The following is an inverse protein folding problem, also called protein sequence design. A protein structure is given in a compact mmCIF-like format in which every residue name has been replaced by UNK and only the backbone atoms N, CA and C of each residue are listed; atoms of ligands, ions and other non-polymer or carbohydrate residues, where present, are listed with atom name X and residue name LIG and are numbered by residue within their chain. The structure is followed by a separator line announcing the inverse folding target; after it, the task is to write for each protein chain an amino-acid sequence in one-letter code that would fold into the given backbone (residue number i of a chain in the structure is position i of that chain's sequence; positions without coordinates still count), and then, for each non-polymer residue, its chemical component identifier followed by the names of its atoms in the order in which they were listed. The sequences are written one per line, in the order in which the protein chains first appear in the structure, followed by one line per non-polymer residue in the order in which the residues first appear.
data_IF_456941818883
#
_entry.id   IF_456941818883
#
_cell.length_a   1.000
_cell.length_b   1.000
_cell.length_c   1.000
_cell.angle_alpha   90.00
_cell.angle_beta   90.00
_cell.angle_gamma   90.00
#
_symmetry.space_group_name_H-M   'P 1'
#
loop_
_entity.id
_entity.type
_entity.pdbx_description
1 polymer ?
#
# COMPACT_ATOMS: atom_id res chain seq x y z
N UNK A 1 -76.50 -13.94 1.89
CA UNK A 1 -75.38 -15.31 1.90
C UNK A 1 -74.49 -14.60 2.55
N UNK A 2 -74.89 -15.64 3.81
CA UNK A 2 -74.03 -15.13 5.05
C UNK A 2 -72.91 -16.12 5.16
N UNK A 3 -71.80 -16.46 5.36
CA UNK A 3 -71.10 -17.61 5.65
C UNK A 3 -71.10 -17.68 7.61
N UNK A 4 -71.40 -18.62 7.97
CA UNK A 4 -71.87 -19.24 9.31
C UNK A 4 -70.48 -19.59 9.70
N UNK A 5 -69.38 -18.59 10.03
CA UNK A 5 -68.00 -18.88 10.59
C UNK A 5 -67.88 -19.56 11.63
N UNK A 6 -68.92 -19.77 12.55
CA UNK A 6 -69.34 -19.99 13.75
C UNK A 6 -69.08 -21.79 13.77
N UNK A 7 -69.50 -22.68 12.86
CA UNK A 7 -69.43 -23.67 12.58
C UNK A 7 -67.97 -24.27 12.29
N UNK A 8 -66.89 -23.57 11.77
CA UNK A 8 -65.63 -23.99 11.57
C UNK A 8 -64.80 -24.02 12.74
N UNK A 9 -65.40 -22.91 13.55
CA UNK A 9 -64.42 -22.77 15.15
C UNK A 9 -64.92 -24.24 15.90
N UNK A 10 -65.87 -24.89 15.40
CA UNK A 10 -66.41 -25.83 17.07
C UNK A 10 -65.94 -26.93 16.65
N UNK A 11 -65.32 -27.15 15.15
CA UNK A 11 -64.78 -28.37 14.50
C UNK A 11 -63.39 -28.58 15.23
N UNK A 12 -62.90 -26.90 15.02
CA UNK A 12 -61.59 -27.21 15.97
C UNK A 12 -60.87 -27.23 17.23
N UNK A 13 -62.46 -26.76 17.93
CA UNK A 13 -62.36 -27.15 18.99
C UNK A 13 -62.42 -28.78 19.39
N UNK A 14 -63.08 -29.38 19.05
CA UNK A 14 -63.28 -31.12 19.28
C UNK A 14 -61.70 -31.55 19.03
N UNK A 15 -61.51 -30.86 17.82
CA UNK A 15 -60.17 -31.52 17.16
C UNK A 15 -59.13 -31.31 18.10
N UNK A 16 -58.77 -29.96 18.52
CA UNK A 16 -57.68 -29.81 19.44
C UNK A 16 -57.72 -30.50 20.81
N UNK A 17 -58.82 -31.12 21.43
CA UNK A 17 -59.34 -31.67 23.15
C UNK A 17 -58.75 -33.39 22.76
N UNK A 18 -58.23 -33.89 22.10
CA UNK A 18 -57.66 -34.90 21.41
C UNK A 18 -56.46 -35.18 21.76
N UNK A 19 -55.77 -33.95 21.95
CA UNK A 19 -54.26 -34.34 21.58
C UNK A 19 -53.51 -34.00 23.08
N UNK A 20 -54.14 -34.41 23.80
CA UNK A 20 -53.66 -33.78 25.46
C UNK A 20 -53.78 -35.03 26.85
N UNK A 21 -53.50 -36.15 25.74
CA UNK A 21 -53.34 -37.27 27.08
C UNK A 21 -51.60 -37.77 26.15
N UNK A 22 -50.61 -36.76 26.45
CA UNK A 22 -49.46 -37.22 26.22
C UNK A 22 -48.70 -38.02 27.61
N UNK A 23 -48.59 -39.15 27.56
CA UNK A 23 -47.95 -40.33 28.66
C UNK A 23 -46.35 -39.54 28.55
N UNK A 24 -46.02 -38.80 29.66
CA UNK A 24 -44.77 -38.28 29.86
C UNK A 24 -43.83 -39.62 29.61
N UNK A 25 -43.68 -40.15 28.45
CA UNK A 25 -42.93 -41.02 27.73
C UNK A 25 -40.88 -39.79 27.76
N UNK A 26 -39.98 -40.40 28.29
CA UNK A 26 -38.43 -40.05 28.48
C UNK A 26 -38.48 -39.68 26.55
N UNK A 27 -37.40 -38.75 26.98
CA UNK A 27 -36.57 -37.98 25.41
C UNK A 27 -36.82 -39.70 24.51
N UNK A 28 -37.13 -39.65 23.16
CA UNK A 28 -36.68 -41.18 22.31
C UNK A 28 -35.17 -40.93 22.04
N UNK A 29 -34.32 -41.70 21.99
CA UNK A 29 -33.11 -41.97 21.73
C UNK A 29 -33.00 -41.27 20.25
N UNK A 30 -33.65 -41.08 19.28
CA UNK A 30 -33.47 -40.27 17.95
C UNK A 30 -33.60 -38.86 18.15
N UNK A 31 -34.08 -38.29 19.19
CA UNK A 31 -34.74 -37.27 19.30
C UNK A 31 -33.01 -36.41 20.12
N UNK A 32 -32.68 -37.10 20.88
CA UNK A 32 -31.43 -36.96 21.59
C UNK A 32 -30.11 -37.11 20.39
N UNK A 33 -30.23 -38.10 19.41
CA UNK A 33 -29.02 -38.24 18.29
C UNK A 33 -29.59 -37.05 17.18
N UNK A 34 -30.55 -36.32 16.94
CA UNK A 34 -30.67 -35.16 16.36
C UNK A 34 -30.52 -34.24 16.74
N UNK A 35 -30.52 -33.87 17.86
CA UNK A 35 -29.65 -32.70 19.10
C UNK A 35 -28.13 -32.75 18.73
N UNK A 36 -27.87 -33.93 19.59
CA UNK A 36 -26.38 -34.38 18.90
C UNK A 36 -25.87 -33.74 17.64
N UNK A 37 -26.23 -34.28 16.93
CA UNK A 37 -26.04 -33.67 15.58
C UNK A 37 -26.21 -32.34 15.03
N UNK A 38 -27.19 -31.56 15.41
CA UNK A 38 -27.72 -30.14 15.14
C UNK A 38 -26.33 -29.20 15.57
N UNK A 39 -26.15 -30.03 17.45
CA UNK A 39 -24.51 -29.23 18.23
C UNK A 39 -23.54 -29.27 17.37
N UNK A 40 -23.10 -30.62 16.51
CA UNK A 40 -22.04 -30.82 16.04
C UNK A 40 -21.78 -30.00 14.56
N UNK A 41 -22.88 -29.88 14.22
CA UNK A 41 -22.88 -29.16 12.90
C UNK A 41 -22.63 -27.30 13.41
N UNK A 42 -23.13 -26.95 14.57
CA UNK A 42 -23.29 -25.62 15.05
C UNK A 42 -22.32 -25.61 15.53
N UNK A 43 -21.10 -26.15 16.24
CA UNK A 43 -20.17 -26.09 16.38
C UNK A 43 -19.21 -26.13 15.58
N UNK A 44 -18.82 -26.72 14.68
CA UNK A 44 -18.51 -26.90 13.20
C UNK A 44 -18.42 -25.57 12.62
N UNK A 45 -19.60 -25.06 12.74
CA UNK A 45 -19.98 -23.61 11.70
C UNK A 45 -19.21 -22.29 12.18
N UNK A 46 -19.12 -21.87 13.99
CA UNK A 46 -18.50 -21.73 14.70
C UNK A 46 -16.82 -21.96 14.43
N UNK A 47 -16.16 -22.88 14.19
CA UNK A 47 -14.88 -23.50 13.83
C UNK A 47 -14.48 -22.65 12.66
N UNK A 48 -15.90 -22.35 11.39
CA UNK A 48 -15.16 -22.21 10.40
C UNK A 48 -15.05 -20.35 10.52
N UNK A 49 -16.01 -19.72 11.16
CA UNK A 49 -15.88 -18.05 11.25
C UNK A 49 -14.42 -17.69 12.55
N UNK A 50 -13.97 -18.33 13.13
CA UNK A 50 -12.63 -17.96 13.78
C UNK A 50 -11.21 -17.64 12.96
N UNK A 51 -11.04 -18.42 11.91
CA UNK A 51 -9.62 -17.58 10.74
C UNK A 51 -10.16 -16.48 10.17
N UNK A 52 -11.71 -16.68 9.59
CA UNK A 52 -11.97 -14.92 9.23
C UNK A 52 -12.02 -13.82 9.90
N UNK A 53 -12.46 -13.72 11.18
CA UNK A 53 -12.38 -12.79 12.31
C UNK A 53 -10.97 -12.09 12.41
N UNK A 54 -10.30 -13.83 12.70
CA UNK A 54 -8.84 -13.44 13.32
C UNK A 54 -7.90 -12.80 12.24
N UNK A 55 -8.41 -12.70 11.05
CA UNK A 55 -7.86 -12.47 9.50
C UNK A 55 -8.35 -10.67 9.51
N UNK A 56 -9.39 -10.68 9.42
CA UNK A 56 -9.86 -9.45 9.91
C UNK A 56 -9.52 -8.10 10.74
N UNK A 57 -9.51 -9.18 12.47
CA UNK A 57 -8.98 -8.31 13.18
C UNK A 57 -7.44 -7.75 13.17
N UNK A 58 -6.68 -8.63 12.36
CA UNK A 58 -5.26 -7.95 12.36
C UNK A 58 -5.27 -7.44 11.01
N UNK A 59 -6.00 -6.63 9.88
CA UNK A 59 -5.98 -6.15 9.08
C UNK A 59 -6.61 -4.99 9.67
N UNK A 60 -7.52 -5.01 10.13
CA UNK A 60 -7.83 -3.29 10.83
C UNK A 60 -7.09 -3.28 11.68
N UNK A 61 -6.04 -3.83 12.78
CA UNK A 61 -4.79 -3.62 13.97
C UNK A 61 -3.91 -3.16 12.73
N UNK A 62 -4.24 -3.73 11.52
CA UNK A 62 -2.24 -3.37 10.66
C UNK A 62 -2.75 -1.74 10.24
N UNK A 63 -3.84 -1.78 9.37
CA UNK A 63 -4.52 -0.43 9.49
C UNK A 63 -4.49 0.84 10.05
N UNK A 64 -5.16 0.78 11.43
CA UNK A 64 -4.71 1.32 12.89
C UNK A 64 -3.79 1.76 12.50
N UNK A 65 -2.44 1.01 12.82
CA UNK A 65 -1.11 0.79 13.44
C UNK A 65 -0.42 1.76 12.08
N UNK A 66 -1.04 1.51 11.14
CA UNK A 66 -0.23 1.71 9.68
C UNK A 66 -0.65 3.53 9.77
N UNK A 67 -1.68 3.72 10.12
CA UNK A 67 -2.00 5.44 10.19
C UNK A 67 -1.48 6.25 11.32
N UNK A 68 -1.22 5.55 12.25
CA UNK A 68 -0.71 5.97 13.49
C UNK A 68 0.90 6.52 13.13
N UNK A 69 1.50 5.16 12.37
CA UNK A 69 3.19 5.29 12.22
C UNK A 69 2.95 6.59 11.10
N UNK A 70 2.42 6.40 10.42
CA UNK A 70 2.65 7.74 9.14
C UNK A 70 1.86 8.87 9.48
N UNK A 71 0.99 9.31 10.41
CA UNK A 71 1.17 10.43 11.43
C UNK A 71 2.24 10.73 12.02
N UNK A 72 3.14 9.90 12.70
CA UNK A 72 4.21 10.25 13.36
C UNK A 72 5.30 10.65 12.64
N UNK A 73 5.59 9.73 11.14
CA UNK A 73 6.29 10.02 10.05
C UNK A 73 6.12 11.68 9.83
N UNK A 74 4.74 12.30 9.44
CA UNK A 74 4.34 13.19 8.71
C UNK A 74 4.67 14.48 9.52
N UNK A 75 4.99 14.27 11.42
CA UNK A 75 5.18 14.91 11.98
C UNK A 75 6.53 15.27 12.38
N UNK A 76 7.24 14.12 12.07
CA UNK A 76 8.71 13.89 11.85
C UNK A 76 9.08 14.76 11.20
N UNK A 77 8.67 14.40 9.40
CA UNK A 77 9.31 15.55 8.41
C UNK A 77 8.48 16.73 8.58
N UNK A 78 7.69 17.19 9.30
CA UNK A 78 7.40 18.88 9.82
C UNK A 78 7.76 19.03 10.68
N UNK A 79 7.84 18.47 11.80
CA UNK A 79 8.84 19.24 12.72
C UNK A 79 9.76 19.01 13.26
N UNK A 80 10.35 18.35 11.99
CA UNK A 80 12.28 18.40 12.04
C UNK A 80 12.94 19.50 11.29
N UNK A 81 13.34 20.80 11.69
CA UNK A 81 13.59 22.05 11.29
C UNK A 81 14.49 22.33 9.69
N UNK A 82 15.53 21.21 9.83
CA UNK A 82 16.66 21.15 9.18
C UNK A 82 16.35 19.91 8.03
N UNK A 83 15.43 19.69 8.54
CA UNK A 83 14.78 18.44 7.54
C UNK A 83 14.06 19.11 6.41
N UNK A 84 12.81 20.07 7.16
CA UNK A 84 11.80 20.89 6.08
C UNK A 84 12.72 21.87 5.24
N UNK A 85 13.67 22.48 5.88
CA UNK A 85 14.60 22.95 5.37
C UNK A 85 14.98 22.53 3.79
N UNK A 86 15.55 21.45 3.71
CA UNK A 86 16.68 20.26 2.43
C UNK A 86 15.61 19.77 1.87
N UNK A 87 14.57 19.82 2.03
CA UNK A 87 13.57 19.19 1.29
C UNK A 87 12.91 20.38 0.60
N UNK A 88 12.85 21.22 1.49
CA UNK A 88 12.04 22.94 0.15
C UNK A 88 13.30 22.93 -0.48
N UNK A 89 14.76 23.19 -0.11
CA UNK A 89 15.50 23.45 -1.03
C UNK A 89 15.80 22.67 -2.67
N UNK A 90 15.91 21.05 -2.00
CA UNK A 90 15.80 20.38 -2.96
C UNK A 90 14.66 20.21 -3.83
N UNK A 91 13.23 20.91 -3.65
CA UNK A 91 12.23 21.09 -4.55
C UNK A 91 12.55 22.28 -5.28
N UNK A 92 13.42 23.31 -4.57
CA UNK A 92 13.09 24.88 -5.39
C UNK A 92 14.72 24.01 -6.59
N UNK A 93 15.65 23.48 -6.16
CA UNK A 93 16.89 23.14 -7.23
C UNK A 93 15.92 22.29 -8.81
N UNK A 94 14.97 21.42 -7.99
CA UNK A 94 14.16 20.69 -8.87
C UNK A 94 13.76 20.93 -10.20
N UNK A 95 13.57 22.77 -10.16
CA UNK A 95 13.04 23.69 -11.10
C UNK A 95 14.60 23.92 -12.44
N UNK A 96 15.28 23.59 -12.08
CA UNK A 96 16.56 24.67 -12.84
C UNK A 96 17.27 23.99 -13.73
N UNK A 97 17.00 22.47 -13.96
CA UNK A 97 16.96 21.27 -15.18
C UNK A 97 16.13 21.56 -16.84
N UNK A 98 14.92 22.55 -16.32
CA UNK A 98 14.10 22.64 -17.25
C UNK A 98 13.71 23.86 -17.86
N UNK A 99 14.39 24.22 -18.88
CA UNK A 99 14.37 25.46 -19.96
C UNK A 99 12.54 25.85 -19.43
N UNK A 100 13.04 27.46 -18.32
CA UNK A 100 12.03 27.93 -17.77
C UNK A 100 10.91 28.47 -19.07
N UNK A 101 11.38 28.58 -20.25
CA UNK A 101 9.99 28.52 -21.23
C UNK A 101 9.31 27.66 -21.92
N UNK A 102 9.50 26.27 -21.14
CA UNK A 102 8.37 25.73 -21.33
C UNK A 102 7.46 25.88 -20.50
N UNK A 103 6.19 26.37 -21.42
CA UNK A 103 5.07 26.55 -20.55
C UNK A 103 4.37 25.99 -19.21
N UNK A 104 4.36 26.79 -18.21
CA UNK A 104 3.98 26.69 -16.49
C UNK A 104 2.80 26.51 -16.14
N UNK A 105 1.53 26.05 -16.91
CA UNK A 105 0.51 26.25 -16.25
C UNK A 105 0.73 24.42 -16.82
N UNK A 106 1.08 23.45 -17.35
CA UNK A 106 0.84 22.28 -17.48
C UNK A 106 2.22 21.09 -17.22
N UNK A 107 3.31 21.90 -16.96
CA UNK A 107 4.25 21.26 -16.08
C UNK A 107 3.99 20.63 -14.64
N UNK A 108 3.37 19.37 -14.94
CA UNK A 108 3.49 18.95 -13.05
C UNK A 108 4.65 18.17 -12.65
N UNK A 109 4.95 19.01 -11.77
CA UNK A 109 6.53 18.50 -11.51
C UNK A 109 6.77 17.16 -11.26
N UNK A 110 8.14 16.71 -12.02
CA UNK A 110 8.38 15.17 -11.58
C UNK A 110 8.59 15.20 -10.38
N UNK A 111 8.06 13.85 -9.50
CA UNK A 111 8.55 13.19 -8.20
C UNK A 111 9.95 12.85 -7.83
N UNK A 112 10.21 13.06 -6.95
CA UNK A 112 11.80 12.82 -6.85
C UNK A 112 11.98 11.88 -5.79
N UNK A 113 12.65 10.55 -6.29
CA UNK A 113 12.89 9.36 -5.51
C UNK A 113 14.57 9.41 -6.13
N UNK A 114 14.90 8.83 -4.04
CA UNK A 114 16.48 8.67 -3.94
C UNK A 114 16.86 7.95 -4.81
N UNK A 115 18.31 8.02 -5.71
CA UNK A 115 18.64 7.06 -6.69
C UNK A 115 20.32 7.15 -5.97
N UNK A 116 20.51 6.02 -6.61
CA UNK A 116 22.08 5.37 -5.88
C UNK A 116 23.14 6.49 -6.86
N UNK A 117 23.27 7.27 -7.69
CA UNK A 117 23.92 8.14 -8.03
C UNK A 117 24.00 9.85 -8.37
N UNK A 118 22.99 10.09 -7.99
CA UNK A 118 22.66 11.71 -7.82
C UNK A 118 23.49 12.40 -6.65
N UNK A 119 24.55 12.73 -6.45
CA UNK A 119 25.00 13.02 -5.33
C UNK A 119 24.58 15.06 -5.01
N UNK A 120 23.79 15.19 -6.36
CA UNK A 120 22.84 16.65 -5.91
C UNK A 120 21.80 16.97 -5.32
N UNK A 121 20.96 15.36 -5.71
CA UNK A 121 19.95 15.83 -5.17
C UNK A 121 18.95 14.45 -4.20
N UNK A 122 19.94 14.07 -3.32
CA UNK A 122 20.21 13.28 -2.31
C UNK A 122 20.41 12.06 -2.81
N UNK A 123 20.45 10.84 -1.85
CA UNK A 123 20.86 9.96 -1.92
C UNK A 123 20.48 8.79 -0.73
N UNK A 124 20.22 7.49 -1.25
CA UNK A 124 19.64 6.34 -0.46
C UNK A 124 20.79 5.57 -0.16
N UNK A 125 21.56 5.17 0.69
CA UNK A 125 22.11 3.61 0.41
C UNK A 125 21.40 2.48 0.72
N UNK A 126 21.77 1.53 -0.38
CA UNK A 126 20.98 0.47 -0.75
C UNK A 126 21.39 -0.72 0.51
N UNK A 127 22.82 -0.92 0.91
CA UNK A 127 23.21 -1.59 1.93
C UNK A 127 22.99 -1.28 3.47
N UNK A 128 22.38 0.36 3.67
CA UNK A 128 22.44 0.40 5.09
C UNK A 128 20.88 0.81 5.19
N UNK A 129 20.17 1.66 4.61
CA UNK A 129 19.00 2.40 4.12
C UNK A 129 19.34 3.79 4.70
N UNK A 130 20.25 4.22 5.04
CA UNK A 130 20.73 6.15 5.30
C UNK A 130 19.56 6.76 3.74
N UNK A 131 18.83 7.94 4.34
CA UNK A 131 18.84 8.80 3.55
C UNK A 131 19.73 9.82 3.57
N UNK A 132 20.58 10.33 2.61
CA UNK A 132 21.60 11.30 2.50
C UNK A 132 20.49 12.73 1.83
N UNK A 133 20.21 13.83 2.36
CA UNK A 133 19.76 14.46 1.80
C UNK A 133 21.13 15.81 1.85
N UNK A 134 21.10 16.57 0.46
CA UNK A 134 21.82 17.84 0.23
C UNK A 134 21.11 18.95 1.38
N UNK A 135 21.58 19.39 2.16
CA UNK A 135 21.64 20.61 3.20
C UNK A 135 22.51 21.64 3.13
N UNK A 136 21.38 23.20 3.13
CA UNK A 136 22.16 24.48 2.55
C UNK A 136 23.63 25.03 3.90
N UNK A 137 23.46 24.57 4.72
CA UNK A 137 24.53 24.83 5.85
C UNK A 137 25.64 24.19 6.03
N UNK A 138 24.88 22.37 6.67
CA UNK A 138 26.32 21.32 6.63
C UNK A 138 26.57 20.54 6.08
N UNK A 139 26.32 20.95 4.56
CA UNK A 139 26.19 20.57 3.28
C UNK A 139 25.25 18.84 3.35
N UNK A 140 25.31 18.40 3.92
CA UNK A 140 24.37 16.71 3.85
C UNK A 140 24.00 16.88 5.52
N UNK A 141 22.58 16.25 5.14
CA UNK A 141 21.26 15.89 5.71
C UNK A 141 21.33 14.56 6.25
N UNK A 142 21.29 13.54 7.40
CA UNK A 142 21.09 12.32 7.30
C UNK A 142 19.76 11.99 7.98
N UNK A 143 19.46 11.01 7.31
CA UNK A 143 17.98 10.53 7.83
C UNK A 143 18.25 8.51 8.15
N UNK A 144 18.52 8.55 9.19
CA UNK A 144 19.07 7.26 9.43
C UNK A 144 18.09 6.53 9.55
N UNK A 145 18.14 5.15 9.45
CA UNK A 145 16.93 4.16 9.58
C UNK A 145 16.03 3.96 10.93
N UNK A 146 17.00 4.38 12.15
CA UNK A 146 16.30 4.22 13.24
C UNK A 146 15.66 5.71 13.66
N UNK A 147 15.72 6.45 13.02
CA UNK A 147 14.43 7.74 13.16
C UNK A 147 13.29 6.95 11.65
N UNK A 148 13.26 6.21 10.73
CA UNK A 148 12.69 5.80 10.35
C UNK A 148 11.43 4.92 10.50
N UNK A 149 12.06 4.46 11.67
CA UNK A 149 11.19 3.19 12.57
C UNK A 149 10.06 3.43 13.36
N UNK A 150 8.73 2.61 13.77
CA UNK A 150 7.56 2.92 14.07
C UNK A 150 7.17 1.62 14.64
N UNK A 151 7.46 1.39 16.04
CA UNK A 151 7.40 1.90 17.40
C UNK A 151 9.26 2.05 17.00
N UNK A 152 9.71 3.12 17.61
CA UNK A 152 11.69 3.64 17.65
C UNK A 152 12.04 2.22 17.77
N UNK A 153 13.25 2.08 17.50
CA UNK A 153 14.29 0.75 17.74
C UNK A 153 14.38 0.82 19.14
N UNK A 154 14.38 -0.58 19.99
CA UNK A 154 14.86 -0.86 21.50
C UNK A 154 14.00 0.10 22.15
N UNK A 155 12.80 0.14 21.68
CA UNK A 155 11.66 0.35 22.51
C UNK A 155 10.91 -0.74 23.67
N UNK A 156 11.55 -0.53 24.94
CA UNK A 156 11.40 -1.69 25.73
C UNK A 156 9.77 -2.52 25.60
N UNK A 157 9.99 -3.71 25.17
CA UNK A 157 8.33 -4.51 25.27
C UNK A 157 8.25 -4.74 24.08
N UNK A 158 8.69 -3.62 22.69
CA UNK A 158 8.02 -3.49 21.50
C UNK A 158 8.96 -3.49 20.41
N UNK A 159 9.04 -4.50 19.64
CA UNK A 159 10.06 -4.31 17.96
C UNK A 159 8.80 -3.35 16.67
N UNK A 160 9.99 -3.16 16.68
CA UNK A 160 9.57 -2.06 15.35
C UNK A 160 8.40 -2.90 14.57
N UNK A 161 7.53 -1.99 13.95
CA UNK A 161 6.63 -2.83 12.80
C UNK A 161 6.27 -2.04 11.27
N UNK A 162 6.79 -0.82 11.77
CA UNK A 162 6.68 -0.14 10.18
C UNK A 162 7.99 0.31 10.20
N UNK A 163 8.15 0.73 9.15
CA UNK A 163 9.37 1.68 8.16
C UNK A 163 8.66 2.76 8.00
N UNK A 164 8.95 4.69 7.49
CA UNK A 164 8.81 5.13 5.97
C UNK A 164 9.67 5.57 5.65
N UNK A 165 9.59 6.25 3.97
CA UNK A 165 10.11 6.61 3.19
C UNK A 165 9.25 7.71 2.62
N UNK A 166 9.95 8.04 1.88
CA UNK A 166 9.79 9.61 1.71
C UNK A 166 10.05 9.99 0.11
N UNK A 167 8.80 10.31 -0.83
CA UNK A 167 9.03 11.24 -2.10
C UNK A 167 8.87 12.38 -1.91
N UNK A 168 8.69 13.52 -2.72
CA UNK A 168 9.54 15.08 -3.34
C UNK A 168 9.22 15.69 -4.48
N UNK A 169 7.89 16.28 -3.94
CA UNK A 169 7.52 17.56 -5.39
C UNK A 169 7.71 18.64 -5.25
N UNK A 170 8.15 19.77 -6.51
CA UNK A 170 7.84 20.86 -5.56
C UNK A 170 6.36 20.89 -6.09
N UNK A 171 5.53 22.38 -5.29
CA UNK A 171 4.32 23.39 -5.43
C UNK A 171 4.36 23.83 -6.44
N UNK A 172 3.30 24.20 -7.50
CA UNK A 172 2.94 25.23 -8.28
C UNK A 172 3.33 26.38 -7.78
N UNK A 173 2.33 26.70 -6.24
CA UNK A 173 2.96 27.97 -5.54
C UNK A 173 3.29 28.09 -4.79
N UNK A 174 5.01 27.47 -5.09
CA UNK A 174 6.20 27.37 -4.08
C UNK A 174 5.60 26.57 -2.96
N UNK A 175 7.56 26.13 -2.61
CA UNK A 175 7.17 25.45 -0.79
C UNK A 175 7.49 23.77 -1.46
N UNK A 176 7.33 22.86 -1.14
CA UNK A 176 7.91 21.27 -0.92
C UNK A 176 6.42 20.60 -1.07
N UNK A 177 6.14 19.74 -1.60
CA UNK A 177 4.97 18.26 -1.00
C UNK A 177 5.67 17.14 -1.40
N UNK A 178 5.50 16.53 -0.12
CA UNK A 178 6.08 14.96 0.68
C UNK A 178 4.94 13.81 0.72
N UNK A 179 5.60 12.84 -0.14
CA UNK A 179 4.43 11.79 0.33
C UNK A 179 5.29 10.72 0.87
N UNK A 180 4.73 10.07 1.83
CA UNK A 180 5.11 9.66 3.42
C UNK A 180 4.52 7.89 2.98
N UNK A 181 5.47 7.17 2.47
CA UNK A 181 5.24 5.96 2.25
C UNK A 181 5.31 4.86 3.46
N UNK A 182 4.18 4.79 4.71
CA UNK A 182 4.58 3.49 5.72
C UNK A 182 4.63 2.41 5.28
N UNK A 183 5.29 1.73 5.48
CA UNK A 183 5.24 0.18 5.27
C UNK A 183 5.52 -1.03 6.09
N UNK A 184 5.01 -2.08 6.01
CA UNK A 184 5.24 -2.38 7.09
C UNK A 184 6.62 -3.45 6.89
N UNK A 185 7.76 -3.60 8.19
CA UNK A 185 8.74 -4.66 7.88
C UNK A 185 8.54 -6.16 7.91
N UNK A 186 9.53 -6.51 7.23
CA UNK A 186 9.51 -7.46 6.23
C UNK A 186 9.40 -8.75 7.58
N UNK A 187 8.05 -9.43 7.45
CA UNK A 187 8.00 -10.31 8.44
C UNK A 187 8.26 -11.65 8.83
N UNK A 188 9.63 -12.02 7.57
CA UNK A 188 10.51 -13.15 7.62
C UNK A 188 11.65 -12.85 8.02
N UNK A 189 12.05 -11.69 8.37
CA UNK A 189 13.49 -11.37 8.92
C UNK A 189 13.68 -11.97 10.03
N UNK A 190 14.88 -12.95 9.85
CA UNK A 190 15.30 -13.57 10.48
C UNK A 190 16.14 -12.81 11.85
N UNK A 191 15.73 -13.22 13.24
CA UNK A 191 16.85 -12.94 14.13
C UNK A 191 17.77 -13.89 15.15
N UNK A 192 19.28 -13.74 14.98
CA UNK A 192 19.63 -14.85 15.96
C UNK A 192 19.14 -14.79 16.92
N UNK A 193 19.71 -15.76 17.75
CA UNK A 193 19.44 -15.97 19.15
C UNK A 193 20.28 -15.17 19.93
N UNK A 194 19.58 -14.51 20.91
CA UNK A 194 20.26 -13.12 21.59
C UNK A 194 20.35 -12.16 21.21
N UNK A 195 19.53 -11.44 19.92
CA UNK A 195 19.56 -10.51 19.23
C UNK A 195 17.96 -10.06 19.31
N UNK A 196 17.57 -9.03 19.09
CA UNK A 196 16.22 -8.60 18.82
C UNK A 196 16.26 -8.14 17.34
N UNK A 197 14.63 -7.75 17.17
CA UNK A 197 14.45 -7.26 15.87
C UNK A 197 15.72 -5.94 15.07
N UNK A 198 15.49 -4.80 16.35
CA UNK A 198 15.98 -3.71 16.69
C UNK A 198 17.89 -3.92 16.58
N UNK A 199 17.94 -4.60 16.99
CA UNK A 199 19.65 -4.96 16.62
C UNK A 199 20.19 -5.48 15.28
N UNK A 200 19.17 -6.39 14.67
CA UNK A 200 19.38 -6.85 12.93
C UNK A 200 19.23 -5.38 12.17
N UNK A 201 18.15 -4.55 12.68
CA UNK A 201 17.94 -3.54 11.67
C UNK A 201 18.75 -2.34 11.40
N UNK A 202 18.95 -1.96 12.96
CA UNK A 202 20.03 -0.82 13.11
C UNK A 202 21.64 -1.69 12.38
N UNK A 203 22.13 -2.50 12.80
CA UNK A 203 22.94 -2.78 12.34
C UNK A 203 24.13 -2.64 14.13
N UNK A 204 23.44 -2.94 14.79
CA UNK A 204 23.96 -2.65 16.12
C UNK A 204 24.51 -3.64 17.02
N UNK A 205 25.89 -4.20 16.73
CA UNK A 205 26.50 -5.31 17.28
C UNK A 205 26.37 -6.81 16.96
N UNK A 206 25.65 -6.59 15.81
CA UNK A 206 25.59 -7.64 15.02
C UNK A 206 26.57 -7.76 13.44
N UNK A 207 27.11 -9.05 13.57
CA UNK A 207 27.94 -9.11 12.10
C UNK A 207 27.35 -8.54 10.65
N UNK A 208 28.03 -7.87 9.96
CA UNK A 208 27.05 -7.19 8.61
C UNK A 208 27.01 -8.56 7.96
N UNK A 209 26.81 -9.64 7.78
CA UNK A 209 26.37 -10.44 7.44
C UNK A 209 24.73 -10.82 7.78
N UNK A 210 24.64 -10.37 9.56
CA UNK A 210 23.48 -11.10 9.99
C UNK A 210 22.31 -9.55 9.49
N UNK A 211 23.08 -8.99 9.42
CA UNK A 211 22.37 -7.22 9.35
C UNK A 211 20.91 -7.46 8.51
N UNK A 212 19.89 -6.95 8.88
CA UNK A 212 18.86 -6.91 7.85
C UNK A 212 18.18 -5.70 7.91
N UNK A 213 16.92 -5.39 6.02
CA UNK A 213 16.86 -4.21 6.43
C UNK A 213 15.54 -4.23 6.10
N UNK A 214 14.71 -3.15 6.66
CA UNK A 214 13.22 -3.18 7.19
C UNK A 214 12.18 -3.70 6.16
N UNK A 215 12.65 -3.48 5.29
CA UNK A 215 12.34 -3.75 3.74
C UNK A 215 13.43 -3.92 2.96
N UNK A 216 13.55 -5.43 2.14
CA UNK A 216 14.39 -5.53 1.31
C UNK A 216 14.08 -5.89 -0.17
N UNK A 217 14.65 -5.51 -0.86
CA UNK A 217 14.15 -6.27 -2.82
C UNK A 217 15.69 -7.09 -3.00
N UNK A 218 14.95 -8.14 -3.42
CA UNK A 218 16.13 -8.85 -4.72
C UNK A 218 16.46 -7.93 -5.82
N UNK A 219 17.86 -8.76 -6.28
CA UNK A 219 18.28 -7.48 -7.90
C UNK A 219 17.60 -7.43 -9.08
N UNK A 220 16.39 -8.12 -8.67
CA UNK A 220 15.33 -7.93 -10.03
C UNK A 220 14.41 -6.67 -9.33
N UNK A 221 14.31 -6.13 -8.17
CA UNK A 221 13.46 -4.90 -7.48
C UNK A 221 12.32 -5.79 -6.37
N UNK A 222 12.52 -7.33 -6.66
CA UNK A 222 10.53 -8.25 -6.30
C UNK A 222 10.91 -7.53 -4.46
N UNK A 223 9.96 -7.29 -3.46
CA UNK A 223 10.41 -7.83 -2.34
C UNK A 223 10.79 -9.03 -1.61
N UNK A 224 11.58 -9.08 -0.94
CA UNK A 224 12.32 -10.40 -0.49
C UNK A 224 11.60 -11.00 0.71
N UNK A 225 10.60 -10.01 1.58
CA UNK A 225 9.79 -10.13 2.70
C UNK A 225 10.82 -11.30 3.87
N UNK A 226 12.17 -11.08 3.67
CA UNK A 226 13.30 -11.44 4.74
C UNK A 226 14.54 -10.52 4.85
N UNK A 227 14.86 -9.61 4.81
CA UNK A 227 15.22 -8.43 5.15
C UNK A 227 16.73 -8.88 4.18
N UNK A 228 16.57 -9.57 3.82
CA UNK A 228 18.00 -9.96 2.96
C UNK A 228 17.73 -9.24 1.31
N UNK A 229 19.03 -8.77 0.80
CA UNK A 229 19.07 -7.77 -0.54
C UNK A 229 19.22 -6.69 0.00
N UNK A 230 19.08 -5.57 -1.21
CA UNK A 230 18.95 -4.26 -0.82
C UNK A 230 18.14 -3.91 -0.49
N UNK A 231 17.91 -2.25 0.13
CA UNK A 231 16.88 -1.80 0.85
C UNK A 231 16.26 -0.99 -0.18
N UNK A 232 14.71 -1.37 -0.40
CA UNK A 232 13.71 -1.10 -0.92
C UNK A 232 12.96 -0.11 -1.37
N UNK A 233 13.52 1.06 -2.52
CA UNK A 233 13.60 2.24 -2.88
C UNK A 233 12.22 2.59 -3.16
N UNK A 234 11.63 3.80 -2.92
CA UNK A 234 10.24 4.14 -3.79
C UNK A 234 10.68 4.02 -5.17
N UNK A 235 9.73 3.75 -5.94
CA UNK A 235 9.76 3.93 -7.45
C UNK A 235 8.92 4.97 -8.20
N UNK A 236 9.48 5.32 -9.04
CA UNK A 236 8.45 5.97 -10.13
C UNK A 236 7.98 5.69 -11.35
N UNK A 237 6.82 5.34 -11.46
CA UNK A 237 6.44 4.60 -12.54
C UNK A 237 5.31 5.38 -13.26
N UNK A 238 5.95 5.77 -14.90
CA UNK A 238 5.33 5.85 -15.95
C UNK A 238 3.69 5.40 -16.46
N UNK A 239 2.59 6.21 -16.21
CA UNK A 239 1.41 6.18 -16.54
C UNK A 239 1.61 5.97 -18.50
N UNK A 240 1.37 4.71 -18.72
CA UNK A 240 1.64 4.61 -20.40
C UNK A 240 0.01 4.46 -20.54
N UNK A 241 -0.81 5.19 -21.95
CA UNK A 241 -1.82 4.68 -22.47
C UNK A 241 -1.89 3.55 -23.54
N UNK A 242 -2.40 2.59 -23.33
CA UNK A 242 -2.17 1.40 -24.16
C UNK A 242 -3.36 1.82 -25.12
N UNK A 243 -2.77 1.60 -26.65
CA UNK A 243 -4.05 1.74 -27.39
C UNK A 243 -3.28 3.15 -27.78
N UNK A 244 -2.77 3.55 -29.63
CA UNK A 244 -2.69 4.86 -30.06
C UNK A 244 -3.82 5.54 -29.58
N UNK A 245 -3.47 7.07 -29.71
CA UNK A 245 -4.55 8.03 -30.34
C UNK A 245 -5.90 8.15 -30.42
N UNK A 246 -6.32 6.93 -31.14
CA UNK A 246 -7.72 6.34 -32.13
C UNK A 246 -8.06 5.56 -30.96
N UNK A 247 -7.74 4.77 -29.84
CA UNK A 247 -8.13 4.06 -28.79
C UNK A 247 -9.73 4.41 -28.37
N UNK A 248 -10.88 4.38 -28.89
CA UNK A 248 -12.44 4.69 -28.10
C UNK A 248 -12.45 4.08 -26.99
N UNK A 249 -11.26 2.75 -26.69
CA UNK A 249 -11.96 2.11 -25.45
C UNK A 249 -11.65 2.98 -23.94
N UNK A 250 -12.92 3.65 -23.86
CA UNK A 250 -12.98 4.95 -22.77
C UNK A 250 -12.69 3.87 -21.31
N UNK A 251 -12.28 3.50 -21.01
CA UNK A 251 -12.43 2.24 -19.46
C UNK A 251 -11.39 3.28 -18.85
N UNK A 252 -11.14 4.69 -18.18
CA UNK A 252 -10.38 5.76 -17.34
C UNK A 252 -9.69 4.94 -15.94
N UNK A 253 -10.84 3.36 -16.09
CA UNK A 253 -10.08 2.84 -14.68
C UNK A 253 -8.86 1.91 -14.95
N UNK A 254 -8.82 1.61 -16.54
CA UNK A 254 -7.14 0.63 -16.52
C UNK A 254 -6.31 1.71 -17.32
N UNK A 255 -4.93 0.87 -16.79
CA UNK A 255 -4.07 1.93 -16.31
C UNK A 255 -2.67 0.53 -16.60
N UNK A 256 -1.93 1.01 -17.57
CA UNK A 256 -0.37 0.58 -17.82
C UNK A 256 0.66 1.31 -17.37
N UNK A 257 1.50 0.63 -17.16
CA UNK A 257 3.08 1.52 -16.51
C UNK A 257 4.46 1.50 -16.91
N UNK A 258 5.48 2.01 -17.39
CA UNK A 258 6.64 2.03 -17.67
C UNK A 258 7.40 1.87 -15.97
N UNK A 259 8.74 1.64 -15.87
CA UNK A 259 9.37 1.91 -14.82
C UNK A 259 10.38 3.08 -15.57
N UNK A 260 10.45 4.13 -14.57
CA UNK A 260 11.07 4.96 -15.02
C UNK A 260 12.69 5.28 -14.92
N UNK A 261 12.64 3.79 -13.74
CA UNK A 261 14.13 4.04 -12.86
C UNK A 261 15.29 3.13 -13.44
N UNK A 262 14.56 2.59 -14.06
CA UNK A 262 15.69 1.33 -14.45
C UNK A 262 16.51 1.44 -16.16
N UNK A 263 15.93 2.80 -16.68
CA UNK A 263 16.41 2.88 -17.80
C UNK A 263 16.32 1.63 -19.21
N UNK A 264 15.50 1.04 -18.42
CA UNK A 264 14.94 -0.37 -19.50
C UNK A 264 13.24 -0.01 -20.11
N UNK A 265 13.75 0.89 -21.29
CA UNK A 265 12.10 1.18 -22.04
C UNK A 265 11.16 0.22 -22.78
N UNK A 266 11.51 -1.18 -22.03
CA UNK A 266 10.87 -2.31 -22.46
C UNK A 266 9.37 -2.23 -21.71
N UNK A 267 8.39 -1.70 -22.43
CA UNK A 267 7.36 -1.53 -22.10
C UNK A 267 6.16 -2.65 -21.76
N UNK A 268 6.64 -4.25 -22.46
CA UNK A 268 5.76 -4.91 -22.09
C UNK A 268 6.19 -5.91 -20.89
N UNK A 269 7.40 -5.83 -20.39
CA UNK A 269 7.88 -6.98 -19.34
C UNK A 269 8.46 -6.30 -17.81
N UNK A 270 8.30 -4.81 -18.26
CA UNK A 270 8.67 -3.90 -16.81
C UNK A 270 8.25 -5.10 -15.10
N UNK A 271 8.88 -5.34 -14.58
CA UNK A 271 8.87 -6.00 -13.40
C UNK A 271 8.50 -4.73 -12.33
N UNK A 272 8.26 -3.44 -12.77
CA UNK A 272 7.34 -2.66 -11.65
C UNK A 272 5.90 -2.72 -12.11
N UNK A 273 5.57 -3.48 -13.07
CA UNK A 273 4.18 -3.70 -13.57
C UNK A 273 3.90 -4.01 -12.90
N UNK A 274 4.21 -5.84 -12.22
CA UNK A 274 3.68 -6.69 -11.56
C UNK A 274 3.60 -6.33 -9.56
N UNK A 275 4.63 -5.27 -9.62
CA UNK A 275 4.75 -4.89 -8.23
C UNK A 275 3.31 -4.07 -8.11
N UNK A 276 3.05 -3.05 -9.25
CA UNK A 276 2.03 -1.78 -8.98
C UNK A 276 0.78 -2.57 -9.03
N UNK A 277 0.71 -3.75 -9.55
CA UNK A 277 -0.69 -4.86 -10.13
C UNK A 277 -1.34 -5.08 -8.35
N UNK A 278 -0.48 -5.33 -7.55
CA UNK A 278 -0.88 -5.49 -5.96
C UNK A 278 -2.07 -5.01 -5.82
N UNK A 279 -3.97 -5.72 -5.08
CA UNK A 279 -4.09 -5.43 -5.15
C UNK A 279 -4.14 -4.61 -3.23
N UNK A 280 -4.74 -3.75 -3.34
CA UNK A 280 -4.09 -2.40 -1.92
C UNK A 280 -2.80 -1.47 -2.12
N UNK A 281 -2.41 -1.96 -3.06
CA UNK A 281 -1.23 -1.00 -3.52
C UNK A 281 -1.78 0.68 -3.71
N UNK A 282 -0.93 1.08 -2.77
CA UNK A 282 -1.32 2.70 -3.16
C UNK A 282 -0.53 3.89 -3.86
N UNK A 283 -0.90 4.65 -5.03
CA UNK A 283 -0.15 5.36 -5.83
C UNK A 283 -0.10 6.36 -5.51
N UNK A 284 0.54 7.58 -6.02
CA UNK A 284 0.25 9.02 -5.91
C UNK A 284 0.87 9.37 -6.99
N UNK A 285 0.02 10.40 -7.91
CA UNK A 285 0.46 11.27 -9.24
C UNK A 285 1.11 11.88 -9.20
N UNK A 286 1.53 12.68 -9.54
CA UNK A 286 2.67 14.09 -9.64
C UNK A 286 1.36 15.03 -9.85
N UNK A 287 0.03 15.24 -9.64
CA UNK A 287 -0.60 15.82 -8.97
C UNK A 287 -1.33 16.19 -7.69
N UNK A 288 -0.73 15.24 -6.79
CA UNK A 288 -0.36 14.83 -5.29
C UNK A 288 -2.21 13.92 -4.98
N UNK A 289 -2.78 13.29 -6.04
CA UNK A 289 -3.67 12.63 -5.95
C UNK A 289 -3.59 10.91 -5.56
N UNK A 290 -3.99 10.52 -4.51
CA UNK A 290 -3.53 9.27 -3.92
C UNK A 290 -4.55 8.19 -4.83
N UNK A 291 -4.14 7.23 -4.98
CA UNK A 291 -4.81 6.17 -5.76
C UNK A 291 -4.73 4.39 -5.05
N UNK A 292 -5.94 3.86 -4.86
CA UNK A 292 -5.41 2.49 -4.56
C UNK A 292 -5.73 1.72 -5.47
N UNK A 293 -4.77 0.78 -5.86
CA UNK A 293 -5.20 -0.82 -6.46
C UNK A 293 -6.34 -1.83 -5.92
N UNK A 294 -7.31 -1.55 -6.95
CA UNK A 294 -8.30 -1.98 -6.42
C UNK A 294 -9.06 -4.04 -7.12
N UNK A 295 -8.12 -3.91 -8.22
CA UNK A 295 -7.92 -4.76 -9.16
C UNK A 295 -7.07 -5.29 -10.34
N UNK A 296 -7.10 -6.12 -10.54
CA UNK A 296 -6.30 -6.04 -11.87
C UNK A 296 -7.40 -7.22 -13.40
N UNK A 297 -7.01 -6.51 -14.54
CA UNK A 297 -8.14 -7.11 -15.46
C UNK A 297 -6.83 -7.68 -16.64
N UNK A 298 -6.55 -9.61 -16.82
CA UNK A 298 -6.18 -9.79 -18.06
C UNK A 298 -7.13 -8.58 -19.29
N UNK A 299 -5.85 -8.07 -20.47
CA UNK A 299 -6.12 -7.56 -21.34
C UNK A 299 -6.67 -8.53 -22.69
N UNK A 300 -7.23 -8.90 -23.75
CA UNK A 300 -7.69 -9.31 -24.50
C UNK A 300 -6.53 -9.17 -25.47
N UNK A 301 -5.77 -8.13 -25.49
CA UNK A 301 -4.60 -7.77 -26.46
C UNK A 301 -3.41 -8.45 -26.02
N UNK A 302 -2.55 -8.71 -26.99
CA UNK A 302 -1.12 -9.25 -26.93
C UNK A 302 -0.41 -8.10 -27.29
N UNK A 303 0.78 -7.52 -25.97
CA UNK A 303 1.94 -6.88 -26.66
C UNK A 303 2.58 -7.91 -28.23
N UNK A 304 3.80 -6.95 -28.79
CA UNK A 304 4.37 -7.21 -29.78
C UNK A 304 5.30 -8.35 -29.28
N UNK A 305 5.69 -8.30 -27.91
CA UNK A 305 6.08 -10.02 -27.44
C UNK A 305 5.63 -11.10 -27.08
N UNK A 306 4.35 -11.12 -27.38
CA UNK A 306 3.50 -11.89 -27.22
C UNK A 306 2.75 -12.14 -26.16
N UNK A 307 2.85 -11.35 -25.09
CA UNK A 307 2.76 -11.25 -23.57
C UNK A 307 1.11 -10.98 -23.36
N UNK A 308 0.27 -11.35 -23.09
CA UNK A 308 -1.32 -10.60 -22.85
C UNK A 308 -0.96 -9.08 -21.91
N UNK A 309 -1.47 -7.80 -22.07
CA UNK A 309 -1.59 -6.57 -21.53
C UNK A 309 -1.84 -6.73 -20.67
N UNK A 310 -2.03 -6.29 -19.21
CA UNK A 310 -2.52 -6.35 -18.29
C UNK A 310 -2.87 -4.87 -18.09
N UNK A 311 -3.94 -5.07 -16.80
CA UNK A 311 -4.71 -3.41 -16.17
C UNK A 311 -4.90 -3.15 -15.58
N UNK A 312 -4.61 -2.50 -14.46
CA UNK A 312 -5.03 -2.04 -13.43
C UNK A 312 -6.43 -1.55 -13.12
N UNK A 313 -7.28 -1.64 -12.45
CA UNK A 313 -8.15 -0.87 -11.67
C UNK A 313 -7.95 -0.50 -10.63
N UNK A 314 -7.76 1.24 -10.50
CA UNK A 314 -7.50 2.33 -9.00
C UNK A 314 -8.85 3.05 -8.65
N UNK A 315 -8.98 2.89 -8.04
CA UNK A 315 -9.59 4.01 -6.88
C UNK A 315 -9.46 4.88 -6.17
N UNK A 316 -9.73 6.15 -6.17
CA UNK A 316 -10.98 6.68 -7.20
C UNK A 316 -10.24 6.65 -8.56
N UNK A 317 -10.53 6.70 -9.55
CA UNK A 317 -11.05 6.73 -10.86
C UNK A 317 -10.06 7.78 -11.11
N UNK A 318 -9.16 7.80 -12.65
CA UNK A 318 -8.07 8.41 -12.66
C UNK A 318 -8.95 10.25 -13.05
N UNK A 319 -8.53 11.45 -12.78
CA UNK A 319 -9.07 12.12 -12.56
C UNK A 319 -8.96 12.65 -14.21
N UNK A 320 -9.84 13.65 -14.56
CA UNK A 320 -10.06 13.96 -16.12
C UNK A 320 -8.45 15.12 -16.62
N UNK A 321 -8.20 15.92 -15.39
CA UNK A 321 -6.77 17.13 -15.42
C UNK A 321 -5.55 16.00 -15.40
N UNK A 322 -5.68 14.57 -14.90
CA UNK A 322 -4.44 13.36 -15.32
C UNK A 322 -4.60 13.13 -16.88
N UNK A 323 -6.01 12.71 -17.39
CA UNK A 323 -6.00 12.39 -18.66
C UNK A 323 -5.64 13.71 -19.68
N UNK A 324 -6.15 14.76 -19.15
CA UNK A 324 -5.58 16.06 -20.24
C UNK A 324 -4.06 16.45 -20.06
N UNK A 325 -3.19 15.69 -18.95
CA UNK A 325 -2.35 16.20 -18.87
C UNK A 325 -1.80 15.25 -20.37
N UNK A 326 -2.22 13.87 -19.98
CA UNK A 326 -1.50 12.93 -21.00
C UNK A 326 -2.34 13.39 -22.45
N UNK A 327 -3.11 13.43 -22.56
CA UNK A 327 -3.51 13.99 -24.10
C UNK A 327 -2.53 15.05 -24.70
N UNK A 328 -2.59 16.06 -23.48
CA UNK A 328 -0.95 17.37 -24.18
C UNK A 328 0.08 16.53 -24.21
N UNK A 329 0.64 15.47 -24.20
CA UNK A 329 1.67 14.98 -24.93
C UNK A 329 2.47 14.85 -23.26
N UNK A 330 2.06 15.38 -21.69
CA UNK A 330 3.16 15.70 -20.65
C UNK A 330 2.87 14.11 -20.04
N UNK A 331 4.16 13.72 -19.77
CA UNK A 331 4.19 12.11 -18.62
C UNK A 331 3.51 12.36 -17.62
N UNK A 332 2.51 11.36 -17.46
CA UNK A 332 1.90 11.26 -16.13
C UNK A 332 2.63 9.93 -15.24
N UNK A 333 3.49 10.82 -13.84
CA UNK A 333 4.15 10.02 -13.39
C UNK A 333 3.61 9.58 -12.20
N UNK A 334 3.60 8.27 -11.62
CA UNK A 334 3.26 8.08 -10.39
C UNK A 334 4.27 7.63 -9.45
N UNK A 335 3.87 7.65 -8.07
CA UNK A 335 5.30 6.87 -6.84
C UNK A 335 4.26 6.04 -6.02
N UNK A 336 5.69 5.25 -5.91
CA UNK A 336 4.96 3.90 -4.97
C UNK A 336 5.88 3.23 -4.41
N UNK A 337 6.00 1.85 -4.24
CA UNK A 337 6.94 0.93 -3.29
C UNK A 337 6.59 -0.52 -3.46
N UNK A 338 8.21 -1.27 -3.76
CA UNK A 338 7.92 -2.45 -4.18
C UNK A 338 6.49 -3.23 -3.23
N UNK A 339 6.90 -2.97 -2.02
CA UNK A 339 5.88 -3.78 -0.91
C UNK A 339 4.18 -2.59 -0.72
N UNK A 340 3.19 -2.95 -1.47
CA UNK A 340 1.51 -2.41 -0.89
C UNK A 340 2.00 -1.82 0.74
N UNK A 341 2.37 -0.27 0.77
CA UNK A 341 2.62 0.46 1.69
C UNK A 341 1.15 0.55 3.21
N UNK A 342 1.18 0.38 4.17
CA UNK A 342 0.23 0.32 5.50
C UNK A 342 -0.39 1.59 5.07
N UNK A 343 0.16 2.77 4.67
CA UNK A 343 -0.73 3.75 4.65
C UNK A 343 0.47 4.81 3.96
N UNK A 344 -0.55 5.06 2.99
CA UNK A 344 0.14 6.51 2.13
C UNK A 344 -0.48 8.03 2.82
N UNK A 345 0.58 8.64 3.12
CA UNK A 345 -0.01 10.46 3.59
C UNK A 345 0.90 11.56 2.68
N UNK A 346 0.03 12.47 2.44
CA UNK A 346 0.54 13.30 1.69
C UNK A 346 0.64 14.93 2.57
N UNK A 347 2.11 15.62 2.61
CA UNK A 347 2.11 16.86 3.72
C UNK A 347 2.82 17.75 2.57
N UNK A 348 2.18 18.95 2.62
CA UNK A 348 3.01 19.75 2.65
C UNK A 348 3.65 20.82 3.05
N UNK A 349 5.07 21.07 3.12
CA UNK A 349 5.84 21.85 3.29
C UNK A 349 5.66 23.54 2.88
N UNK A 350 5.24 24.44 3.35
CA UNK A 350 5.13 25.68 3.55
C UNK A 350 6.51 26.43 2.50
N UNK A 351 6.94 27.49 2.15
CA UNK A 351 7.50 28.25 1.58
C UNK A 351 8.66 28.86 2.59
#
# INVERSE_FOLDING_TARGET
MTWDLRRIYRRWAVLAGRLTARRRGGFSLIEVLIAVVVLALGLLGVGAVFPVVIRSQRQSQDVINGQIASRAAASYVTGRRDLALSLRNLAYDMNLDGNEDSAPEFSATPWFTWSETAANFGSLDPATGIVTLPHPVSGALFVPITDRMFPGPFTPGIDPQYVWDIALRRKAEGGAQVVVFTRRIDAQVSVAQGWTLSHVLVGRGVASGQRRRPVATDPLGQPTGNGVGAYSRVRVIELSRWGGDDSTESDPALVTFADVNDGDSSWATSRAFRRAESVGQQLVDNMGNLYTVVGTRAGEETASDGRRVEWIRLSPELSRSVWRQKTLGASVLFVMTPQPPASVTIVDIDP
#
